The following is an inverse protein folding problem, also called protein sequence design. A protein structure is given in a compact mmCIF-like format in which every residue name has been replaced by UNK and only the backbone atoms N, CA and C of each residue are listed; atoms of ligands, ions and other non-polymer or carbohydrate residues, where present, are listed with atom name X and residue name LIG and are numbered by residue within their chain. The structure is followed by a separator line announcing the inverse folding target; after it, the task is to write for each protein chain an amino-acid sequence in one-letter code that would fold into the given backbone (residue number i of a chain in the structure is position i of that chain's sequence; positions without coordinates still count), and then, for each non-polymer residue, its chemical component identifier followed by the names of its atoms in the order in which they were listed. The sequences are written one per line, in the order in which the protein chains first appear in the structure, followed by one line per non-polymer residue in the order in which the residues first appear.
data_IF_160930562785
#
_entry.id   IF_160930562785
#
_cell.length_a   1.000
_cell.length_b   1.000
_cell.length_c   1.000
_cell.angle_alpha   90.00
_cell.angle_beta   90.00
_cell.angle_gamma   90.00
#
_symmetry.space_group_name_H-M   'P 1'
#
loop_
_entity.id
_entity.type
_entity.pdbx_description
1 polymer ?
#
# COMPACT_ATOMS: atom_id res chain seq x y z
N UNK A 1 -24.11 3.99 18.20
CA UNK A 1 -23.06 3.62 18.11
C UNK A 1 -22.52 4.69 17.06
N UNK A 2 -21.11 4.75 17.03
CA UNK A 2 -20.64 6.43 16.51
C UNK A 2 -19.77 5.23 14.95
N UNK A 3 -20.39 5.30 14.08
CA UNK A 3 -19.50 4.62 12.97
C UNK A 3 -18.63 6.14 12.22
N UNK A 4 -17.43 5.09 12.10
CA UNK A 4 -16.28 5.91 11.48
C UNK A 4 -16.25 5.79 9.99
N UNK A 5 -16.34 6.77 9.25
CA UNK A 5 -15.61 6.61 7.87
C UNK A 5 -14.16 6.91 7.78
N UNK A 6 -13.27 5.93 6.85
CA UNK A 6 -12.28 5.85 6.71
C UNK A 6 -12.22 5.77 5.07
N UNK A 7 -11.50 6.88 4.26
CA UNK A 7 -10.97 6.72 2.94
C UNK A 7 -10.13 6.59 2.94
N UNK A 8 -9.63 5.31 2.43
CA UNK A 8 -8.39 4.77 1.76
C UNK A 8 -7.63 4.74 0.47
N UNK A 9 -6.54 5.50 0.09
CA UNK A 9 -6.25 5.91 -0.63
C UNK A 9 -4.61 5.10 -1.67
N UNK A 10 -4.52 4.44 -2.17
CA UNK A 10 -3.42 3.93 -3.09
C UNK A 10 -3.36 4.53 -4.05
N UNK A 11 -2.21 5.47 -4.40
CA UNK A 11 -1.38 6.74 -5.35
C UNK A 11 -0.51 5.21 -6.67
N UNK A 12 -0.74 5.23 -7.64
CA UNK A 12 0.52 5.40 -8.12
C UNK A 12 0.84 6.73 -9.35
N UNK A 13 1.72 6.08 -10.11
CA UNK A 13 2.58 7.53 -11.20
C UNK A 13 1.48 8.06 -11.84
N UNK A 14 0.37 7.41 -12.19
CA UNK A 14 -0.80 8.25 -13.19
C UNK A 14 -1.81 7.90 -12.51
N UNK A 15 -2.36 6.78 -11.76
CA UNK A 15 -3.63 6.29 -11.23
C UNK A 15 -3.69 6.44 -9.26
N UNK A 16 -5.40 6.86 -9.09
CA UNK A 16 -5.34 6.32 -7.50
C UNK A 16 -6.46 5.38 -7.83
N UNK A 17 -6.13 4.94 -6.53
CA UNK A 17 -7.18 3.88 -6.51
C UNK A 17 -8.06 4.12 -5.22
N UNK A 18 -9.41 4.56 -4.50
CA UNK A 18 -9.43 4.63 -3.54
C UNK A 18 -10.91 3.73 -2.83
N UNK A 19 -10.96 3.41 -1.80
CA UNK A 19 -12.34 3.23 -1.18
C UNK A 19 -12.92 3.50 0.03
N UNK A 20 -14.11 4.01 0.42
CA UNK A 20 -14.61 4.40 1.50
C UNK A 20 -15.19 3.58 2.31
N UNK A 21 -14.85 3.55 3.32
CA UNK A 21 -15.03 2.32 4.41
C UNK A 21 -16.08 3.34 5.65
N UNK A 22 -17.37 2.27 6.13
CA UNK A 22 -17.91 2.65 6.99
C UNK A 22 -17.17 1.61 8.28
N UNK A 23 -16.81 1.90 9.30
CA UNK A 23 -16.08 1.34 9.96
C UNK A 23 -17.07 0.78 11.64
N UNK A 24 -17.14 -0.11 11.89
CA UNK A 24 -17.69 -0.18 13.80
C UNK A 24 -16.95 -1.11 14.48
N UNK A 25 -15.56 -0.54 15.37
CA UNK A 25 -14.94 -1.66 15.58
C UNK A 25 -14.29 -2.57 14.55
N UNK A 26 -14.31 -3.75 14.81
CA UNK A 26 -13.79 -4.36 13.95
C UNK A 26 -14.34 -5.13 12.21
N UNK A 27 -15.61 -4.53 12.02
CA UNK A 27 -16.05 -4.45 11.18
C UNK A 27 -16.20 -3.66 10.35
N UNK A 28 -16.10 -3.97 9.22
CA UNK A 28 -15.87 -2.31 8.07
C UNK A 28 -16.31 -2.96 6.65
N UNK A 29 -17.16 -2.41 6.21
CA UNK A 29 -18.12 -2.09 4.82
C UNK A 29 -17.65 -1.11 3.92
N UNK A 30 -17.51 -1.76 2.67
CA UNK A 30 -17.48 -0.87 1.04
C UNK A 30 -18.61 0.03 1.37
N UNK A 31 -18.55 1.15 1.41
CA UNK A 31 -19.55 2.52 0.85
C UNK A 31 -19.39 2.65 -0.81
N UNK A 32 -18.13 3.81 -0.55
CA UNK A 32 -18.15 3.98 -2.27
C UNK A 32 -16.56 3.52 -3.00
N UNK A 33 -16.54 3.01 -3.93
CA UNK A 33 -14.98 2.59 -4.39
C UNK A 33 -14.90 3.28 -6.03
N UNK A 34 -13.48 3.72 -6.05
CA UNK A 34 -13.40 4.16 -7.65
C UNK A 34 -12.06 3.95 -7.91
N UNK A 35 -11.50 4.37 -9.21
CA UNK A 35 -10.32 5.19 -9.59
C UNK A 35 -10.39 6.65 -10.60
N UNK A 36 -9.08 6.91 -9.68
CA UNK A 36 -8.96 8.04 -11.07
C UNK A 36 -7.52 7.56 -12.12
N UNK A 37 -8.08 7.53 -13.35
CA UNK A 37 -6.96 7.37 -14.40
C UNK A 37 -6.30 7.97 -15.43
N UNK A 38 -5.09 7.89 -15.91
CA UNK A 38 -4.54 9.00 -16.60
C UNK A 38 -4.21 9.87 -16.17
N UNK A 39 -3.89 10.10 -14.52
CA UNK A 39 -3.56 11.20 -13.90
C UNK A 39 -2.55 11.93 -14.75
N UNK A 40 -2.28 13.24 -14.78
CA UNK A 40 -0.79 13.92 -15.82
C UNK A 40 -1.17 13.94 -17.38
N UNK A 41 -2.02 12.38 -17.85
CA UNK A 41 -1.79 12.34 -19.01
C UNK A 41 -3.37 12.80 -19.78
N UNK A 42 -3.50 12.78 -21.23
CA UNK A 42 -4.81 13.43 -21.84
C UNK A 42 -5.57 11.61 -21.87
N UNK A 43 -7.14 12.29 -21.95
CA UNK A 43 -7.97 11.18 -21.58
C UNK A 43 -8.02 10.73 -20.12
N UNK A 44 -7.79 11.43 -18.95
CA UNK A 44 -7.81 11.22 -17.57
C UNK A 44 -9.74 11.04 -16.93
N UNK A 45 -9.47 10.29 -16.32
CA UNK A 45 -10.86 9.93 -16.15
C UNK A 45 -11.09 9.43 -14.92
N UNK A 46 -12.59 9.75 -13.92
CA UNK A 46 -12.63 9.32 -12.63
C UNK A 46 -13.56 8.04 -12.42
N UNK A 47 -13.95 7.16 -11.86
CA UNK A 47 -15.14 6.29 -11.67
C UNK A 47 -15.31 6.26 -10.06
N UNK A 48 -16.71 5.95 -10.03
CA UNK A 48 -17.38 5.56 -8.81
C UNK A 48 -18.39 4.72 -8.76
N UNK A 49 -18.25 3.90 -7.77
CA UNK A 49 -19.32 2.10 -7.96
C UNK A 49 -19.44 2.92 -6.17
N UNK A 50 -21.09 3.21 -6.11
CA UNK A 50 -21.37 3.58 -4.66
C UNK A 50 -22.30 1.99 -4.11
N UNK A 51 -21.62 1.24 -3.13
CA UNK A 51 -22.85 0.18 -2.89
C UNK A 51 -23.20 -0.86 -4.34
N UNK A 52 -24.22 -1.89 -4.46
CA UNK A 52 -24.21 -2.52 -5.31
C UNK A 52 -24.39 -1.67 -7.03
N UNK A 53 -24.61 -0.15 -6.53
CA UNK A 53 -25.10 0.33 -8.11
C UNK A 53 -23.75 0.07 -8.91
N UNK A 54 -24.54 0.78 -10.16
CA UNK A 54 -23.44 0.69 -11.15
C UNK A 54 -22.21 1.62 -11.25
N UNK A 55 -21.39 1.39 -11.89
CA UNK A 55 -19.90 1.91 -12.34
C UNK A 55 -20.26 3.83 -12.24
N UNK A 56 -20.05 4.45 -12.45
CA UNK A 56 -20.64 5.70 -13.01
C UNK A 56 -18.82 6.28 -13.43
N UNK A 57 -18.32 6.66 -15.03
CA UNK A 57 -17.03 7.15 -14.98
C UNK A 57 -17.40 8.75 -15.67
N UNK A 58 -16.42 9.58 -15.67
CA UNK A 58 -16.84 10.51 -16.03
C UNK A 58 -15.24 11.28 -16.15
N UNK A 59 -15.10 11.27 -17.24
CA UNK A 59 -13.93 12.61 -18.19
C UNK A 59 -13.29 13.73 -18.47
N UNK A 60 -12.24 14.06 -17.52
CA UNK A 60 -12.08 15.16 -16.97
C UNK A 60 -10.54 15.62 -16.87
N UNK A 61 -9.74 16.61 -17.04
CA UNK A 61 -8.56 16.64 -17.00
C UNK A 61 -8.46 16.58 -15.83
N UNK A 62 -7.03 15.77 -14.79
CA UNK A 62 -6.39 15.76 -14.09
C UNK A 62 -4.83 15.62 -13.98
N UNK A 63 -4.60 17.07 -14.11
CA UNK A 63 -3.06 17.68 -14.09
C UNK A 63 -2.43 16.84 -13.05
N UNK A 64 -2.45 16.43 -11.73
CA UNK A 64 -1.82 15.93 -11.10
C UNK A 64 -3.15 15.43 -9.49
N UNK A 65 -2.49 14.81 -8.51
CA UNK A 65 -3.19 13.60 -7.98
C UNK A 65 -3.96 15.06 -7.04
N UNK A 66 -3.00 16.23 -7.03
CA UNK A 66 -4.16 17.28 -6.17
C UNK A 66 -5.67 16.95 -6.63
N UNK A 67 -5.98 17.23 -7.83
CA UNK A 67 -7.25 17.66 -8.69
C UNK A 67 -7.88 16.13 -8.98
N UNK A 68 -7.09 14.82 -8.90
CA UNK A 68 -7.78 13.87 -8.71
C UNK A 68 -8.37 13.36 -7.45
N UNK A 69 -7.95 13.87 -6.05
CA UNK A 69 -8.03 13.41 -5.01
C UNK A 69 -9.33 14.45 -4.68
N UNK A 70 -9.37 15.81 -5.42
CA UNK A 70 -10.43 16.93 -4.69
C UNK A 70 -11.66 16.37 -5.68
N UNK A 71 -11.53 15.86 -7.14
CA UNK A 71 -12.64 15.24 -7.90
C UNK A 71 -13.22 14.37 -7.16
N UNK A 72 -12.05 13.24 -6.19
CA UNK A 72 -12.86 11.56 -5.66
C UNK A 72 -13.66 12.47 -4.39
N UNK A 73 -13.41 13.47 -3.69
CA UNK A 73 -13.82 13.84 -2.78
C UNK A 73 -14.90 14.59 -3.26
N UNK A 74 -15.07 15.18 -4.07
CA UNK A 74 -16.35 16.12 -4.83
C UNK A 74 -17.59 14.71 -5.30
N UNK A 75 -16.54 13.81 -5.91
CA UNK A 75 -18.00 12.31 -5.86
C UNK A 75 -18.78 11.84 -5.18
N UNK A 76 -17.55 11.78 -3.80
CA UNK A 76 -18.47 11.26 -2.53
C UNK A 76 -18.90 11.85 -1.67
N UNK A 77 -18.80 13.49 -1.90
CA UNK A 77 -19.79 14.89 -1.74
C UNK A 77 -21.18 14.59 -2.14
N UNK A 78 -21.08 14.52 -3.62
CA UNK A 78 -22.53 14.29 -4.56
C UNK A 78 -23.12 12.87 -3.87
N UNK A 79 -22.50 12.08 -3.15
CA UNK A 79 -23.01 10.57 -3.23
C UNK A 79 -22.91 10.12 -1.52
N UNK A 80 -22.79 9.55 -0.97
CA UNK A 80 -22.07 8.97 -0.25
C UNK A 80 -22.15 9.76 1.34
N UNK A 81 -21.52 11.21 1.10
CA UNK A 81 -20.99 12.36 2.16
C UNK A 81 -21.90 13.51 2.09
N UNK A 82 -22.40 13.85 3.25
CA UNK A 82 -23.05 15.31 3.42
C UNK A 82 -21.93 16.25 3.53
N UNK A 83 -20.79 15.83 4.40
CA UNK A 83 -19.51 16.88 4.70
C UNK A 83 -18.51 16.00 4.60
N UNK A 84 -17.26 16.84 4.27
CA UNK A 84 -15.85 16.64 4.40
C UNK A 84 -15.99 16.08 6.19
N UNK A 85 -16.31 16.60 6.96
CA UNK A 85 -16.54 16.68 8.28
C UNK A 85 -16.46 14.86 8.76
N UNK A 86 -17.44 14.23 7.78
CA UNK A 86 -17.95 13.02 8.29
C UNK A 86 -16.35 11.85 8.38
N UNK A 87 -15.36 12.36 7.63
CA UNK A 87 -14.09 11.63 7.41
C UNK A 87 -13.27 11.83 9.21
N UNK A 88 -13.48 10.18 9.54
CA UNK A 88 -12.57 10.23 10.49
C UNK A 88 -10.58 10.15 10.44
N UNK A 89 -10.71 9.17 9.09
CA UNK A 89 -9.26 9.64 8.99
C UNK A 89 -9.12 8.92 7.61
N UNK A 90 -7.69 9.23 6.95
CA UNK A 90 -7.59 8.74 5.62
C UNK A 90 -6.32 8.08 5.65
N UNK A 91 -6.73 6.51 5.44
CA UNK A 91 -5.49 5.14 5.11
C UNK A 91 -4.48 5.84 3.53
N UNK A 92 -3.22 5.44 3.73
CA UNK A 92 -2.82 5.52 2.71
C UNK A 92 -1.88 4.30 2.45
N UNK A 93 -1.40 3.33 1.46
CA UNK A 93 -0.76 2.01 0.97
C UNK A 93 0.46 3.12 0.44
N UNK A 94 1.61 2.32 1.51
CA UNK A 94 3.38 3.15 0.58
C UNK A 94 3.87 2.01 0.80
N UNK A 95 4.48 1.78 -0.51
CA UNK A 95 5.35 0.24 -0.82
C UNK A 95 6.21 0.29 0.15
N UNK A 96 7.10 0.90 0.17
CA UNK A 96 8.42 1.02 0.64
C UNK A 96 8.80 2.11 2.29
N UNK A 97 8.97 1.50 3.32
CA UNK A 97 9.28 1.78 4.61
C UNK A 97 10.41 1.86 4.93
N UNK A 98 11.59 1.03 4.40
CA UNK A 98 12.66 0.83 4.27
C UNK A 98 12.80 0.21 5.91
N UNK A 99 14.22 0.18 6.76
CA UNK A 99 13.90 -0.26 7.99
C UNK A 99 13.32 1.08 8.94
N UNK A 100 13.46 1.71 8.97
CA UNK A 100 12.52 2.82 9.53
C UNK A 100 11.09 2.85 10.18
N UNK A 101 10.11 1.92 9.64
CA UNK A 101 8.53 1.51 9.89
C UNK A 101 8.56 0.02 10.18
N UNK A 102 7.90 -0.21 11.26
CA UNK A 102 8.11 -1.77 11.18
C UNK A 102 6.32 -2.21 11.45
N UNK A 103 5.16 -0.67 11.50
CA UNK A 103 3.59 -0.97 11.74
C UNK A 103 3.42 0.41 11.04
N UNK A 104 1.62 0.11 10.98
CA UNK A 104 1.54 1.73 10.59
C UNK A 104 1.71 2.69 11.89
N UNK A 105 1.78 4.19 10.86
CA UNK A 105 1.82 5.31 12.03
C UNK A 105 0.61 6.20 11.08
N UNK A 106 0.77 7.61 12.07
CA UNK A 106 0.24 8.58 11.73
C UNK A 106 1.26 9.41 10.75
N UNK A 107 0.75 9.85 9.92
CA UNK A 107 1.49 10.98 9.22
C UNK A 107 1.45 12.25 9.71
N UNK A 108 3.08 12.84 9.76
CA UNK A 108 3.44 14.07 10.02
C UNK A 108 4.53 14.63 9.35
N UNK A 109 4.97 15.67 9.59
CA UNK A 109 6.11 16.39 8.21
C UNK A 109 7.54 15.41 7.93
N UNK A 110 7.79 14.53 9.46
CA UNK A 110 9.05 13.62 9.30
C UNK A 110 8.71 12.02 8.79
N UNK A 111 7.21 11.86 8.93
CA UNK A 111 7.42 10.87 8.47
C UNK A 111 7.17 10.45 6.74
N UNK A 112 6.58 12.17 5.84
CA UNK A 112 6.70 12.49 4.81
C UNK A 112 8.17 12.43 4.15
N UNK A 113 9.14 12.97 5.12
CA UNK A 113 10.33 12.91 4.96
C UNK A 113 10.85 11.91 4.40
N UNK A 114 10.88 10.82 5.67
CA UNK A 114 11.27 9.47 5.29
C UNK A 114 10.95 8.95 4.12
N UNK A 115 9.64 8.97 3.65
CA UNK A 115 8.97 8.43 2.86
C UNK A 115 9.63 8.64 1.79
N UNK A 116 9.57 10.09 1.32
CA UNK A 116 10.23 10.37 0.15
C UNK A 116 11.72 10.33 -0.02
N UNK A 117 12.71 10.32 0.88
CA UNK A 117 13.76 9.97 1.43
C UNK A 117 14.00 8.41 1.07
N UNK A 118 13.44 7.80 0.88
CA UNK A 118 13.30 6.04 0.43
C UNK A 118 12.71 5.74 -1.11
N UNK A 119 12.42 6.74 -1.72
CA UNK A 119 12.50 7.21 -2.95
C UNK A 119 13.38 6.48 -3.81
N UNK A 120 14.45 6.23 -3.27
CA UNK A 120 15.46 5.78 -4.26
C UNK A 120 15.15 3.71 -3.77
N UNK A 121 14.41 3.26 -3.32
CA UNK A 121 14.43 1.91 -3.43
C UNK A 121 13.01 1.49 -3.85
N UNK A 122 12.17 2.32 -3.97
CA UNK A 122 10.48 2.60 -4.71
C UNK A 122 10.38 3.79 -5.69
N UNK A 123 11.07 4.06 -6.68
CA UNK A 123 11.13 5.17 -7.52
C UNK A 123 9.87 5.37 -8.04
N UNK A 124 9.07 4.66 -8.49
CA UNK A 124 7.82 4.05 -9.22
C UNK A 124 6.53 4.28 -8.24
N UNK A 125 6.76 4.22 -6.81
CA UNK A 125 5.74 4.04 -5.68
C UNK A 125 6.20 5.44 -4.83
N UNK A 126 6.69 5.00 -4.17
CA UNK A 126 7.14 6.52 -3.32
C UNK A 126 6.74 7.77 -3.30
N UNK A 127 7.12 8.23 -4.60
CA UNK A 127 6.96 9.50 -5.05
C UNK A 127 5.31 10.18 -5.32
N UNK A 128 4.74 9.14 -5.69
CA UNK A 128 3.41 9.25 -5.65
C UNK A 128 2.72 9.16 -4.52
N UNK A 129 3.19 8.37 -3.59
CA UNK A 129 2.51 7.92 -2.34
C UNK A 129 2.52 9.44 -1.13
N UNK A 130 3.45 10.07 -1.72
CA UNK A 130 3.73 11.12 -1.16
C UNK A 130 3.58 12.25 -1.77
N UNK A 131 3.07 12.52 -2.70
CA UNK A 131 2.29 13.57 -3.87
C UNK A 131 0.94 13.39 -3.10
N UNK A 132 0.39 12.08 -3.08
CA UNK A 132 -0.89 11.38 -2.33
C UNK A 132 -1.59 12.71 -0.60
N UNK A 133 -0.46 11.86 0.01
CA UNK A 133 -0.29 12.53 1.34
C UNK A 133 -0.32 14.23 1.17
N UNK A 134 0.43 14.27 0.96
CA UNK A 134 0.33 16.34 0.20
C UNK A 134 -1.08 16.58 0.11
N UNK A 135 -1.33 16.32 -1.41
CA UNK A 135 -2.90 16.76 -1.56
C UNK A 135 -3.94 16.71 -0.64
N UNK A 136 -3.90 15.16 -0.17
CA UNK A 136 -4.52 15.35 0.84
C UNK A 136 -4.39 16.17 2.13
N UNK A 137 -3.17 16.31 2.92
CA UNK A 137 -2.86 17.53 3.66
C UNK A 137 -3.31 19.01 3.25
N UNK A 138 -3.43 19.15 2.05
CA UNK A 138 -3.38 20.30 1.36
C UNK A 138 -5.08 20.77 1.81
N UNK A 139 -6.19 19.61 1.37
CA UNK A 139 -7.40 19.85 0.63
C UNK A 139 -8.20 18.87 2.08
N UNK A 140 -7.87 18.65 3.38
CA UNK A 140 -8.07 17.97 4.57
C UNK A 140 -7.24 18.08 5.40
N UNK A 141 -6.84 19.48 6.03
CA UNK A 141 -5.62 19.82 6.40
C UNK A 141 -6.22 19.36 8.32
N UNK A 142 -7.29 18.99 8.50
CA UNK A 142 -7.50 18.30 10.28
C UNK A 142 -8.55 16.83 10.00
N UNK A 143 -8.18 16.35 8.56
CA UNK A 143 -8.30 14.76 8.43
C UNK A 143 -7.12 13.95 9.19
N UNK A 144 -7.05 13.35 10.61
CA UNK A 144 -6.00 12.80 10.49
C UNK A 144 -5.36 11.75 8.70
N UNK A 145 -4.10 11.34 9.04
CA UNK A 145 -3.74 10.23 7.88
C UNK A 145 -2.73 9.60 8.67
N UNK A 146 -2.94 8.11 7.70
CA UNK A 146 -2.30 7.08 8.26
C UNK A 146 -1.89 6.54 7.39
N UNK A 147 -0.58 5.56 7.52
CA UNK A 147 0.30 5.41 6.06
C UNK A 147 0.73 3.34 6.77
N UNK A 148 0.25 3.03 5.88
CA UNK A 148 0.87 1.62 6.33
C UNK A 148 1.26 1.03 4.80
N UNK A 149 2.87 0.45 5.66
CA UNK A 149 3.69 0.00 4.54
C UNK A 149 3.61 -1.52 3.84
N UNK A 150 4.32 -1.45 2.51
CA UNK A 150 4.18 -3.42 2.42
C UNK A 150 5.09 -4.31 2.92
N UNK A 151 5.98 -3.27 3.14
CA UNK A 151 7.51 -3.91 4.16
C UNK A 151 7.29 -4.19 5.60
N UNK A 152 6.87 -3.47 5.95
CA UNK A 152 6.52 -3.22 7.32
C UNK A 152 6.20 -4.28 8.11
N UNK A 153 5.48 -5.52 7.97
CA UNK A 153 5.09 -6.78 8.76
C UNK A 153 6.36 -7.24 8.83
N UNK A 154 7.49 -7.23 7.25
CA UNK A 154 8.70 -7.92 7.01
C UNK A 154 9.95 -7.78 7.68
N UNK A 155 9.42 -6.34 8.60
CA UNK A 155 10.64 -5.88 9.44
C UNK A 155 11.17 -6.72 10.56
N UNK A 156 10.67 -7.55 11.02
CA UNK A 156 10.53 -8.81 12.24
C UNK A 156 11.56 -9.85 11.90
N UNK A 157 11.63 -9.94 10.75
CA UNK A 157 12.78 -10.77 10.04
C UNK A 157 14.36 -10.54 10.94
N UNK A 158 15.09 -11.70 11.26
CA UNK A 158 16.24 -11.66 11.34
C UNK A 158 17.37 -11.25 10.65
N UNK A 159 18.39 -11.32 10.69
CA UNK A 159 19.50 -11.38 9.98
C UNK A 159 20.13 -12.29 9.24
N UNK A 160 19.99 -13.57 9.61
CA UNK A 160 19.98 -14.78 8.91
C UNK A 160 19.11 -15.23 8.08
N UNK A 161 17.86 -14.19 7.57
CA UNK A 161 16.70 -14.55 6.71
C UNK A 161 16.75 -13.12 5.55
N UNK A 162 17.13 -11.58 6.07
CA UNK A 162 17.39 -10.90 5.16
C UNK A 162 18.56 -10.49 4.51
N UNK A 163 19.57 -10.84 5.19
CA UNK A 163 20.88 -10.48 4.60
C UNK A 163 20.83 -11.64 3.55
N UNK A 164 21.82 -10.67 2.24
CA UNK A 164 22.38 -11.53 0.96
C UNK A 164 23.83 -11.56 1.24
N UNK A 165 24.04 -12.84 0.50
CA UNK A 165 25.49 -13.43 0.41
C UNK A 165 26.72 -12.43 -0.28
N UNK A 166 26.52 -10.71 0.04
CA UNK A 166 27.41 -9.92 -0.09
C UNK A 166 27.88 -9.07 0.52
N UNK A 167 28.93 -8.40 0.06
CA UNK A 167 29.99 -7.78 0.99
C UNK A 167 28.84 -6.64 2.30
N UNK A 168 29.14 -6.51 3.71
CA UNK A 168 28.99 -6.39 4.24
C UNK A 168 28.44 -4.72 4.14
N UNK A 169 29.40 -4.10 3.33
CA UNK A 169 29.27 -2.38 3.25
C UNK A 169 28.39 -2.54 2.27
N UNK A 170 27.61 -3.39 1.21
CA UNK A 170 26.38 -2.96 0.89
C UNK A 170 24.91 -3.31 1.16
N UNK A 171 25.07 -3.48 2.47
CA UNK A 171 24.43 -3.48 3.51
C UNK A 171 24.27 -1.94 3.92
N UNK A 172 25.64 -1.47 4.65
CA UNK A 172 25.72 -0.76 5.60
C UNK A 172 25.76 0.86 4.77
N UNK A 173 25.98 0.85 3.76
CA UNK A 173 25.60 1.70 2.87
C UNK A 173 24.84 2.18 1.98
N UNK A 174 24.21 1.30 1.41
CA UNK A 174 22.59 0.98 0.33
C UNK A 174 21.78 0.26 0.59
N UNK A 175 21.98 -0.08 2.31
CA UNK A 175 20.46 -1.02 2.92
C UNK A 175 19.96 -1.83 2.15
N UNK A 176 21.00 -2.78 1.20
CA UNK A 176 20.61 -3.34 0.14
C UNK A 176 20.47 -4.89 1.02
N UNK A 177 19.21 -5.49 1.25
CA UNK A 177 18.77 -6.40 2.14
C UNK A 177 17.20 -7.24 1.38
N UNK A 178 16.68 -8.06 2.21
CA UNK A 178 15.71 -8.56 1.77
C UNK A 178 15.07 -7.55 2.40
N UNK A 179 13.33 -6.87 1.62
CA UNK A 179 12.64 -6.17 2.36
C UNK A 179 11.46 -6.87 2.15
N UNK A 180 10.84 -7.51 1.64
CA UNK A 180 10.03 -8.14 1.21
C UNK A 180 8.44 -7.43 0.49
N UNK A 181 7.20 -7.74 0.11
CA UNK A 181 6.34 -6.49 0.03
C UNK A 181 5.13 -7.45 0.40
N UNK A 182 3.74 -6.87 0.09
CA UNK A 182 2.52 -7.28 -0.02
C UNK A 182 1.91 -7.41 1.50
N UNK A 183 2.82 -6.91 2.61
CA UNK A 183 3.00 -7.33 4.54
C UNK A 183 1.67 -6.98 4.93
N UNK A 184 0.78 -5.45 4.03
CA UNK A 184 -0.06 -5.29 4.93
C UNK A 184 -0.90 -6.66 4.46
N UNK A 185 -1.45 -7.08 3.33
CA UNK A 185 -2.41 -8.52 3.05
C UNK A 185 -1.91 -9.65 3.35
N UNK A 186 -0.36 -10.13 4.22
CA UNK A 186 0.15 -11.07 4.89
C UNK A 186 -0.20 -11.05 6.20
N UNK A 187 -0.21 -9.56 7.30
CA UNK A 187 -0.79 -9.41 8.13
C UNK A 187 -2.19 -10.00 8.69
N UNK A 188 -2.88 -9.18 7.63
CA UNK A 188 -4.43 -9.38 7.32
C UNK A 188 -4.74 -10.85 7.70
N UNK A 189 -4.25 -11.68 6.40
CA UNK A 189 -4.51 -13.09 5.82
C UNK A 189 -4.12 -13.50 7.51
N UNK A 190 -2.95 -13.64 7.42
CA UNK A 190 -2.52 -14.45 9.04
C UNK A 190 -3.43 -13.75 10.40
N UNK A 191 -3.46 -13.49 10.42
CA UNK A 191 -4.38 -12.77 11.61
C UNK A 191 -5.86 -13.29 11.34
N UNK A 192 -6.69 -13.26 10.70
CA UNK A 192 -7.72 -13.86 9.84
C UNK A 192 -7.82 -15.25 9.96
N UNK A 193 -7.18 -16.03 9.69
CA UNK A 193 -6.34 -17.52 9.91
C UNK A 193 -6.60 -17.78 11.26
N UNK A 194 -5.34 -17.15 11.89
CA UNK A 194 -5.33 -17.71 13.46
C UNK A 194 -6.28 -17.32 14.28
N UNK A 195 -7.68 -16.20 13.84
CA UNK A 195 -8.31 -16.37 14.17
C UNK A 195 -9.45 -17.32 14.09
N UNK A 196 -9.57 -17.77 12.51
CA UNK A 196 -10.70 -19.01 12.02
C UNK A 196 -10.03 -20.51 13.27
N UNK A 197 -8.76 -20.45 13.35
CA UNK A 197 -8.10 -22.11 13.81
C UNK A 197 -7.88 -21.67 15.80
N UNK A 198 -8.39 -20.57 15.72
CA UNK A 198 -8.58 -20.18 17.10
C UNK A 198 -6.71 -20.21 18.12
N UNK A 199 -6.30 -19.97 17.42
CA UNK A 199 -4.57 -19.71 17.98
C UNK A 199 -3.72 -19.39 16.22
N UNK A 200 -2.79 -18.88 17.06
CA UNK A 200 -2.09 -17.86 16.32
C UNK A 200 -1.22 -19.02 15.31
N UNK A 201 0.22 -19.76 15.85
CA UNK A 201 0.31 -21.17 15.38
C UNK A 201 1.89 -20.50 14.39
N UNK A 202 1.67 -21.33 12.97
CA UNK A 202 2.79 -21.29 12.06
C UNK A 202 1.38 -21.19 10.94
N UNK A 203 1.59 -20.18 10.50
CA UNK A 203 0.86 -20.15 9.05
C UNK A 203 1.86 -19.64 7.98
N UNK A 204 1.61 -19.84 6.54
CA UNK A 204 1.93 -19.49 5.02
C UNK A 204 0.99 -18.88 4.68
N UNK A 205 0.67 -17.91 4.43
CA UNK A 205 0.24 -16.73 3.61
C UNK A 205 0.52 -16.80 2.19
N UNK A 206 -0.37 -16.76 1.69
CA UNK A 206 -0.09 -16.99 0.11
C UNK A 206 -0.80 -15.75 -0.33
N UNK A 207 -0.45 -14.69 -0.88
CA UNK A 207 -0.90 -13.63 -1.91
C UNK A 207 -0.42 -14.17 -3.04
N UNK A 208 -1.43 -14.31 -4.22
CA UNK A 208 -1.31 -14.91 -5.39
C UNK A 208 -2.63 -13.85 -5.89
N UNK A 209 -1.73 -13.00 -7.13
CA UNK A 209 -2.19 -12.40 -8.22
C UNK A 209 -1.60 -12.21 -9.41
N UNK A 210 -1.08 -11.23 -10.06
CA UNK A 210 -0.49 -10.75 -10.79
C UNK A 210 0.90 -10.39 -10.15
N UNK A 211 1.28 -9.77 -9.08
CA UNK A 211 2.00 -9.68 -7.93
C UNK A 211 1.81 -11.00 -7.61
N UNK A 212 2.70 -11.61 -6.61
CA UNK A 212 2.84 -12.89 -6.16
C UNK A 212 4.18 -13.07 -4.80
N UNK A 213 3.49 -13.44 -3.64
CA UNK A 213 4.44 -13.70 -2.68
C UNK A 213 3.83 -14.50 -1.80
N UNK A 214 4.93 -15.39 -0.98
CA UNK A 214 4.65 -16.10 0.21
C UNK A 214 5.58 -16.21 1.53
N UNK A 215 4.42 -15.77 2.70
CA UNK A 215 5.29 -15.67 3.93
C UNK A 215 5.20 -16.64 4.85
N UNK A 216 6.15 -16.72 5.79
CA UNK A 216 6.11 -17.61 6.82
C UNK A 216 6.02 -16.92 8.25
N UNK A 217 4.90 -17.26 8.50
CA UNK A 217 4.46 -16.33 10.20
C UNK A 217 4.05 -17.40 11.08
N UNK A 218 4.79 -16.91 12.26
CA UNK A 218 4.86 -17.83 13.10
C UNK A 218 4.45 -16.87 14.56
N UNK A 219 3.79 -17.77 15.46
CA UNK A 219 2.53 -16.53 16.33
C UNK A 219 2.40 -15.29 16.31
N UNK A 220 1.95 -14.93 15.05
CA UNK A 220 2.15 -14.01 14.73
C UNK A 220 2.64 -12.57 13.83
N UNK A 221 4.41 -13.54 13.73
CA UNK A 221 5.10 -12.70 13.55
C UNK A 221 5.86 -12.49 11.88
N UNK A 222 6.13 -12.49 11.31
CA UNK A 222 6.73 -13.02 9.69
C UNK A 222 7.97 -13.49 10.22
N UNK A 223 8.84 -13.76 9.72
CA UNK A 223 9.98 -14.44 9.76
C UNK A 223 10.81 -15.20 8.60
N UNK A 224 10.24 -15.23 7.63
CA UNK A 224 10.16 -15.17 6.50
C UNK A 224 9.25 -14.37 5.56
N UNK A 225 10.43 -14.30 4.08
CA UNK A 225 9.46 -13.99 3.28
C UNK A 225 9.50 -14.22 1.47
N UNK A 226 9.09 -14.58 0.87
CA UNK A 226 9.59 -14.68 -0.51
C UNK A 226 10.26 -13.94 -1.45
N UNK A 227 9.70 -12.62 -1.43
CA UNK A 227 10.13 -11.34 -2.26
C UNK A 227 11.37 -10.83 -1.62
N UNK A 228 12.47 -10.09 -2.25
CA UNK A 228 13.62 -9.95 -1.93
C UNK A 228 13.92 -8.38 -1.81
N UNK A 229 14.82 -7.91 -2.20
CA UNK A 229 14.97 -6.36 -2.22
C UNK A 229 14.54 -5.84 -2.92
N UNK A 230 13.56 -6.57 -3.81
CA UNK A 230 12.02 -5.85 -4.75
C UNK A 230 11.51 -6.81 -4.85
N UNK A 231 9.99 -6.22 -5.62
CA UNK A 231 9.12 -6.92 -5.77
C UNK A 231 9.76 -8.33 -6.99
N UNK A 232 10.46 -8.67 -6.98
CA UNK A 232 11.05 -9.19 -8.12
C UNK A 232 11.05 -10.97 -7.79
N UNK A 233 12.09 -10.98 -6.75
CA UNK A 233 12.25 -12.28 -6.39
C UNK A 233 11.43 -13.33 -5.86
N UNK A 234 11.19 -14.08 -5.68
CA UNK A 234 10.23 -15.52 -5.50
C UNK A 234 9.70 -16.22 -6.19
N UNK A 235 8.46 -16.46 -6.34
CA UNK A 235 7.61 -17.31 -6.87
C UNK A 235 7.53 -16.48 -8.24
N UNK A 236 7.02 -16.66 -9.71
CA UNK A 236 7.05 -16.78 -10.68
C UNK A 236 5.73 -16.06 -10.64
N UNK A 237 5.44 -15.05 -11.18
CA UNK A 237 4.42 -13.92 -11.91
C UNK A 237 3.84 -13.57 -12.61
N UNK A 238 2.44 -12.69 -13.06
CA UNK A 238 2.11 -12.60 -14.46
C UNK A 238 3.15 -12.07 -15.50
N UNK A 239 3.91 -11.12 -14.79
CA UNK A 239 4.84 -9.93 -15.85
C UNK A 239 6.37 -10.03 -14.92
N UNK A 240 6.58 -11.27 -14.02
CA UNK A 240 7.49 -10.87 -13.30
C UNK A 240 8.13 -11.98 -12.93
N UNK A 241 9.43 -12.66 -13.51
CA UNK A 241 10.52 -13.57 -13.24
C UNK A 241 10.30 -14.36 -11.97
N UNK A 242 10.06 -13.81 -10.67
CA UNK A 242 10.98 -14.61 -9.40
C UNK A 242 12.35 -14.30 -9.72
N UNK A 243 12.80 -15.78 -8.69
CA UNK A 243 13.96 -16.05 -8.57
C UNK A 243 14.43 -17.17 -9.91
N UNK A 244 15.46 -16.08 -10.49
CA UNK A 244 16.20 -16.46 -12.18
C UNK A 244 17.80 -16.17 -11.67
N UNK A 245 18.56 -17.57 -12.40
CA UNK A 245 19.83 -17.16 -12.33
C UNK A 245 20.45 -15.86 -13.12
N UNK A 246 20.82 -14.90 -12.19
CA UNK A 246 21.24 -13.50 -12.73
C UNK A 246 22.20 -13.38 -14.16
N UNK A 247 23.00 -14.92 -13.90
CA UNK A 247 23.47 -14.77 -15.42
C UNK A 247 23.16 -15.60 -17.23
N UNK A 248 21.23 -15.72 -16.54
CA UNK A 248 20.70 -16.07 -17.50
C UNK A 248 20.71 -15.10 -18.35
N UNK A 249 19.97 -13.74 -18.05
CA UNK A 249 19.86 -12.72 -18.75
C UNK A 249 21.42 -12.27 -19.51
N UNK A 250 22.56 -12.55 -19.32
CA UNK A 250 23.33 -12.23 -19.53
C UNK A 250 24.06 -13.36 -20.68
N UNK A 251 23.27 -14.29 -20.88
CA UNK A 251 23.65 -15.61 -21.93
C UNK A 251 22.40 -15.05 -23.04
N UNK A 252 21.34 -14.98 -22.92
CA UNK A 252 20.15 -14.73 -24.09
C UNK A 252 20.51 -13.39 -24.55
#
# INVERSE_FOLDING_TARGET
IHMEKILVLNSGSSSLKYQLFNVDGDKFEVVAKGLADRIGIEGSLVTIKVGDGDKVTTELPLPTHKEAIKEVLDLLLGSVLKSIDELSGVGHRVVHGGEYFDRSVLVDDEVIRIIDGLSTLAPLHNPAAVMGIKAVKALLPNVPQVVAFDTAFHQTMKPEAYMYALPLEQYKKYKIRRYGAHGTSHLFVSREAAKLIGKAGKIIPCHIGNGASISAVKDGVCVDTSMGFTPLAGVVMGTRSGDVDPFVPLYI
#
